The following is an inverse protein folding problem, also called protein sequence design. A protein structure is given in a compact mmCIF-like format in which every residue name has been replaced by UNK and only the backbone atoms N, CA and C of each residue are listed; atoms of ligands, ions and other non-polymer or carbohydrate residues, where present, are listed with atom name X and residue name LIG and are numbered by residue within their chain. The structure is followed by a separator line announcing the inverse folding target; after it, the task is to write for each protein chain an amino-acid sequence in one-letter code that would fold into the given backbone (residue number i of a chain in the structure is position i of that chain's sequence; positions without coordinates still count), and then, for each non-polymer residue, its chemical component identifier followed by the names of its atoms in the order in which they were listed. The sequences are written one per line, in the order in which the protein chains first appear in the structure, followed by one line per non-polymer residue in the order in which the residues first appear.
data_IF_146812744207
#
_entry.id   IF_146812744207
#
_cell.length_a   1.000
_cell.length_b   1.000
_cell.length_c   1.000
_cell.angle_alpha   90.00
_cell.angle_beta   90.00
_cell.angle_gamma   90.00
#
_symmetry.space_group_name_H-M   'P 1'
#
loop_
_entity.id
_entity.type
_entity.pdbx_description
1 polymer ?
#
# COMPACT_ATOMS: atom_id res chain seq x y z
N UNK A 1 -43.04 -86.93 39.32
CA UNK A 1 -41.52 -87.59 39.88
C UNK A 1 -40.78 -86.46 38.52
N UNK A 2 -39.54 -86.01 39.18
CA UNK A 2 -38.36 -84.96 38.51
C UNK A 2 -38.07 -85.17 37.47
N UNK A 3 -36.54 -84.79 36.92
CA UNK A 3 -36.55 -83.03 37.17
C UNK A 3 -36.72 -82.45 35.79
N UNK A 4 -35.56 -81.26 35.64
CA UNK A 4 -34.53 -80.51 35.07
C UNK A 4 -35.36 -79.23 34.34
N UNK A 5 -34.87 -77.85 33.88
CA UNK A 5 -33.50 -77.26 34.73
C UNK A 5 -33.27 -75.98 33.93
N UNK A 6 -32.93 -75.32 35.18
CA UNK A 6 -32.80 -73.28 34.10
C UNK A 6 -32.19 -73.97 33.27
N UNK A 7 -32.20 -73.36 32.30
CA UNK A 7 -31.38 -73.01 31.25
C UNK A 7 -30.25 -71.68 30.68
N UNK A 8 -29.67 -71.42 31.34
CA UNK A 8 -28.84 -70.17 31.42
C UNK A 8 -28.14 -69.83 29.84
N UNK A 9 -28.29 -69.33 28.88
CA UNK A 9 -27.69 -68.55 27.44
C UNK A 9 -27.12 -67.75 27.90
N UNK A 10 -25.99 -67.65 28.44
CA UNK A 10 -24.74 -66.13 27.59
C UNK A 10 -24.19 -66.03 26.64
N UNK A 11 -24.50 -65.47 25.87
CA UNK A 11 -24.15 -65.09 24.99
C UNK A 11 -24.73 -63.28 23.89
N UNK A 12 -23.85 -61.79 24.68
CA UNK A 12 -23.03 -61.45 23.12
C UNK A 12 -22.96 -59.88 23.84
N UNK A 13 -21.09 -60.14 24.36
CA UNK A 13 -20.85 -59.21 24.67
C UNK A 13 -20.67 -57.78 23.09
N UNK A 14 -21.33 -56.77 23.34
CA UNK A 14 -20.78 -56.30 22.09
C UNK A 14 -20.29 -54.98 22.40
N UNK A 15 -18.77 -55.03 22.95
CA UNK A 15 -17.42 -54.66 23.13
C UNK A 15 -16.95 -54.67 21.40
N UNK A 16 -17.62 -53.62 20.87
CA UNK A 16 -17.26 -53.46 19.64
C UNK A 16 -16.60 -51.78 19.78
N UNK A 17 -15.13 -51.47 18.93
CA UNK A 17 -14.70 -50.11 19.14
C UNK A 17 -15.23 -49.23 18.34
N UNK A 18 -16.46 -49.36 17.74
CA UNK A 18 -17.20 -48.62 16.67
C UNK A 18 -17.76 -47.43 17.65
N UNK A 19 -17.37 -47.15 19.06
CA UNK A 19 -17.91 -46.01 19.52
C UNK A 19 -17.60 -44.93 19.58
N UNK A 20 -16.41 -44.73 19.11
CA UNK A 20 -15.54 -43.94 19.34
C UNK A 20 -14.74 -43.35 17.81
N UNK A 21 -15.74 -44.30 17.10
CA UNK A 21 -15.02 -43.30 15.40
C UNK A 21 -15.96 -42.07 15.29
N UNK A 22 -17.39 -42.36 16.06
CA UNK A 22 -18.39 -41.15 15.57
C UNK A 22 -17.78 -39.65 16.06
N UNK A 23 -17.31 -39.17 17.32
CA UNK A 23 -16.61 -38.38 18.05
C UNK A 23 -15.71 -37.85 17.19
N UNK A 24 -14.92 -38.28 16.86
CA UNK A 24 -13.32 -38.60 16.49
C UNK A 24 -13.65 -37.88 14.58
N UNK A 25 -15.11 -38.05 14.41
CA UNK A 25 -14.90 -37.65 12.53
C UNK A 25 -15.46 -36.18 12.56
N UNK A 26 -16.57 -36.20 13.82
CA UNK A 26 -17.17 -34.30 14.07
C UNK A 26 -16.00 -33.54 14.05
N UNK A 27 -15.25 -33.98 15.12
CA UNK A 27 -14.11 -33.03 15.49
C UNK A 27 -13.23 -32.30 13.98
N UNK A 28 -12.81 -33.50 13.27
CA UNK A 28 -12.28 -33.33 11.86
C UNK A 28 -12.82 -32.35 11.15
N UNK A 29 -13.90 -32.43 10.98
CA UNK A 29 -15.01 -31.37 10.14
C UNK A 29 -14.74 -29.89 10.57
N UNK A 30 -14.76 -29.53 11.84
CA UNK A 30 -14.79 -28.17 12.45
C UNK A 30 -13.10 -27.55 12.34
N UNK A 31 -12.21 -28.49 11.83
CA UNK A 31 -10.78 -28.00 12.06
C UNK A 31 -10.50 -27.59 9.94
N UNK A 32 -11.39 -27.29 9.34
CA UNK A 32 -11.09 -26.89 7.97
C UNK A 32 -11.82 -25.82 7.37
N UNK A 33 -12.36 -24.88 9.02
CA UNK A 33 -12.36 -23.18 8.48
C UNK A 33 -11.18 -22.40 8.46
N UNK A 34 -10.20 -22.84 7.70
CA UNK A 34 -9.10 -21.92 7.30
C UNK A 34 -9.39 -21.09 6.68
N UNK A 35 -9.49 -19.83 6.74
CA UNK A 35 -9.39 -18.57 5.74
C UNK A 35 -8.40 -18.80 4.47
N UNK A 36 -9.21 -18.70 4.04
CA UNK A 36 -9.25 -19.38 2.02
C UNK A 36 -8.54 -18.34 1.62
N UNK A 37 -8.40 -16.61 1.95
CA UNK A 37 -8.05 -15.78 1.56
C UNK A 37 -6.53 -15.82 0.95
N UNK A 38 -6.51 -16.17 -0.57
CA UNK A 38 -4.77 -16.12 -0.63
C UNK A 38 -4.38 -14.87 -1.27
N UNK A 39 -2.74 -14.79 -0.93
CA UNK A 39 -1.84 -13.45 -1.67
C UNK A 39 -2.31 -13.72 -3.40
N UNK A 40 -2.41 -12.63 -4.31
CA UNK A 40 -2.15 -12.47 -4.94
C UNK A 40 -1.34 -11.26 -5.54
N UNK A 41 -0.43 -11.02 -6.34
CA UNK A 41 0.40 -10.21 -6.88
C UNK A 41 0.64 -10.32 -8.11
N UNK A 42 0.57 -8.94 -8.82
CA UNK A 42 0.24 -8.19 -9.69
C UNK A 42 1.30 -7.25 -10.31
N UNK A 43 1.99 -7.47 -11.38
CA UNK A 43 2.96 -6.27 -11.84
C UNK A 43 3.47 -6.07 -12.87
N UNK A 44 3.86 -5.06 -13.29
CA UNK A 44 3.81 -4.42 -14.88
C UNK A 44 4.62 -3.31 -14.51
N UNK A 45 4.82 -2.58 -16.06
CA UNK A 45 5.15 -1.34 -16.49
C UNK A 45 4.10 -0.44 -17.31
N UNK A 46 3.49 0.75 -16.51
CA UNK A 46 2.24 1.50 -16.86
C UNK A 46 3.10 2.92 -16.74
N UNK A 47 2.76 3.99 -17.02
CA UNK A 47 2.99 5.58 -16.90
C UNK A 47 4.12 5.77 -16.80
N UNK A 48 4.96 5.19 -17.68
CA UNK A 48 6.85 5.58 -17.43
C UNK A 48 7.35 4.87 -16.30
N UNK A 49 6.64 3.86 -15.76
CA UNK A 49 7.50 3.52 -14.12
C UNK A 49 6.66 1.88 -14.03
N UNK A 50 7.46 1.13 -13.05
CA UNK A 50 6.61 0.26 -12.47
C UNK A 50 5.37 0.08 -11.68
N UNK A 51 4.78 -0.77 -11.75
CA UNK A 51 3.44 -0.78 -10.93
C UNK A 51 3.50 -2.34 -9.82
N UNK A 52 2.92 -2.35 -8.73
CA UNK A 52 3.05 -3.53 -8.01
C UNK A 52 1.85 -3.47 -7.38
N UNK A 53 0.77 -4.72 -7.57
CA UNK A 53 -0.26 -4.72 -6.45
C UNK A 53 -0.26 -6.24 -6.00
N UNK A 54 -0.57 -6.07 -4.29
CA UNK A 54 -0.43 -7.33 -3.54
C UNK A 54 -2.52 -6.89 -2.99
N UNK A 55 -2.68 -7.87 -3.04
CA UNK A 55 -4.19 -8.49 -2.86
C UNK A 55 -4.34 -9.77 -2.13
N UNK A 56 -5.51 -9.91 -1.19
CA UNK A 56 -5.89 -10.84 -0.68
C UNK A 56 -7.15 -11.24 -0.91
N UNK A 57 -7.43 -12.14 -1.54
CA UNK A 57 -8.91 -12.50 -2.05
C UNK A 57 -8.63 -14.38 -2.30
N UNK A 58 -10.36 -14.53 -2.36
CA UNK A 58 -10.61 -15.76 -3.01
C UNK A 58 -10.86 -15.75 -4.27
N UNK A 59 -10.01 -15.84 -5.05
CA UNK A 59 -10.58 -15.77 -6.74
C UNK A 59 -9.75 -17.12 -7.16
N UNK A 60 -10.70 -17.25 -8.16
CA UNK A 60 -11.08 -18.44 -9.21
C UNK A 60 -9.67 -17.63 -9.99
N UNK A 61 -9.26 -18.53 -11.50
CA UNK A 61 -8.54 -18.05 -12.52
C UNK A 61 -9.37 -16.87 -13.48
N UNK A 62 -10.57 -17.18 -13.92
CA UNK A 62 -11.40 -16.56 -14.58
C UNK A 62 -11.39 -15.12 -13.94
N UNK A 63 -11.80 -14.88 -12.14
CA UNK A 63 -11.42 -13.56 -11.77
C UNK A 63 -10.88 -12.82 -11.68
N UNK A 64 -8.98 -14.08 -11.91
CA UNK A 64 -8.19 -13.11 -11.49
C UNK A 64 -7.61 -12.71 -13.11
N UNK A 65 -7.86 -13.27 -14.12
CA UNK A 65 -8.08 -12.58 -15.96
C UNK A 65 -8.18 -10.99 -15.50
N UNK A 66 -10.18 -11.63 -15.47
CA UNK A 66 -10.33 -9.83 -14.88
C UNK A 66 -9.84 -9.32 -14.56
N UNK A 67 -9.76 -9.54 -13.48
CA UNK A 67 -9.26 -8.61 -13.07
C UNK A 67 -7.44 -7.69 -13.15
N UNK A 68 -7.01 -8.62 -13.64
CA UNK A 68 -5.72 -8.01 -14.09
C UNK A 68 -5.85 -7.10 -15.60
N UNK A 69 -7.01 -7.63 -16.49
CA UNK A 69 -7.68 -7.04 -17.80
C UNK A 69 -8.21 -5.29 -17.29
N UNK A 70 -8.72 -5.57 -16.15
CA UNK A 70 -9.22 -4.27 -15.23
C UNK A 70 -8.34 -3.46 -14.85
N UNK A 71 -7.33 -3.59 -14.09
CA UNK A 71 -6.00 -2.86 -13.79
C UNK A 71 -5.90 -2.26 -15.39
N UNK A 72 -5.38 -3.21 -16.38
CA UNK A 72 -4.88 -2.76 -17.37
C UNK A 72 -5.27 -1.81 -18.23
N UNK A 73 -6.70 -2.17 -17.98
CA UNK A 73 -7.76 -0.97 -19.14
C UNK A 73 -7.56 0.38 -18.35
N UNK A 74 -7.18 0.33 -17.17
CA UNK A 74 -7.10 2.14 -15.90
C UNK A 74 -6.40 1.88 -15.90
N UNK A 75 -5.32 2.10 -16.06
CA UNK A 75 -3.55 2.03 -16.82
C UNK A 75 -3.50 2.69 -17.86
N UNK A 76 -4.27 2.21 -18.87
CA UNK A 76 -4.04 2.22 -20.25
C UNK A 76 -4.88 3.62 -20.77
N UNK A 77 -5.85 3.55 -19.53
CA UNK A 77 -6.97 4.96 -19.81
C UNK A 77 -6.42 6.34 -19.52
N UNK A 78 -5.30 6.13 -18.53
CA UNK A 78 -4.47 6.89 -17.80
C UNK A 78 -3.41 7.14 -18.90
N UNK A 79 -2.60 6.32 -19.41
CA UNK A 79 -1.59 6.49 -20.37
C UNK A 79 -2.42 7.31 -21.29
N UNK A 80 -3.44 6.96 -22.16
CA UNK A 80 -3.88 7.90 -23.21
C UNK A 80 -4.20 8.96 -23.18
N UNK A 81 -4.81 9.15 -21.63
CA UNK A 81 -4.70 11.13 -20.87
C UNK A 81 -3.89 11.79 -21.03
N UNK A 82 -2.15 11.06 -20.08
CA UNK A 82 -1.29 11.74 -19.65
C UNK A 82 -0.67 11.78 -21.35
N UNK A 83 -0.41 10.95 -22.21
CA UNK A 83 -0.35 11.31 -23.33
C UNK A 83 -0.69 12.52 -24.51
N UNK A 84 -2.35 12.59 -24.37
CA UNK A 84 -2.74 13.68 -24.90
C UNK A 84 -2.54 14.78 -24.24
N UNK A 85 -2.68 14.60 -22.54
CA UNK A 85 -1.83 16.05 -22.23
C UNK A 85 -0.35 16.24 -22.56
N UNK A 86 0.47 15.40 -22.62
CA UNK A 86 1.97 15.78 -23.16
C UNK A 86 1.54 16.69 -24.56
N UNK A 87 0.90 15.67 -25.58
CA UNK A 87 0.96 16.38 -26.92
C UNK A 87 0.54 17.92 -27.00
N UNK A 88 -0.56 17.98 -25.99
CA UNK A 88 -1.26 19.59 -26.08
C UNK A 88 -0.49 20.30 -25.81
N UNK A 89 0.25 19.92 -24.44
CA UNK A 89 1.80 20.99 -23.21
C UNK A 89 2.21 21.06 -24.59
N UNK A 90 2.70 20.60 -25.19
CA UNK A 90 4.10 20.16 -26.30
C UNK A 90 3.41 21.18 -27.45
N UNK A 91 2.25 21.13 -27.94
CA UNK A 91 1.87 22.35 -28.93
C UNK A 91 1.53 23.52 -28.04
N UNK A 92 1.36 24.08 -27.37
CA UNK A 92 0.69 25.22 -26.38
C UNK A 92 1.94 25.90 -26.22
N UNK A 93 3.17 25.26 -25.46
CA UNK A 93 4.46 26.13 -24.49
C UNK A 93 6.08 25.63 -25.42
N UNK A 94 5.72 24.52 -25.99
CA UNK A 94 7.23 24.16 -27.01
C UNK A 94 7.80 25.51 -27.61
N UNK A 95 7.05 25.96 -27.87
CA UNK A 95 7.98 27.45 -28.59
C UNK A 95 8.86 28.02 -27.75
N UNK A 96 8.35 27.84 -26.34
CA UNK A 96 8.40 28.88 -24.88
C UNK A 96 9.83 28.59 -24.41
N UNK A 97 10.10 27.79 -24.71
CA UNK A 97 11.92 27.19 -24.19
C UNK A 97 11.22 27.29 -22.31
N UNK A 98 10.46 27.26 -22.13
CA UNK A 98 9.93 26.67 -20.51
C UNK A 98 10.50 25.14 -19.83
N UNK A 99 11.34 25.10 -18.84
CA UNK A 99 11.67 24.62 -17.91
C UNK A 99 10.72 23.06 -18.35
N UNK A 100 10.32 22.44 -19.38
CA UNK A 100 9.59 21.54 -19.51
C UNK A 100 9.45 20.30 -19.24
N UNK A 101 10.70 19.81 -18.46
CA UNK A 101 11.41 18.84 -18.11
C UNK A 101 10.52 18.81 -16.89
N UNK A 102 11.26 19.85 -15.86
CA UNK A 102 10.75 19.52 -14.72
C UNK A 102 9.22 19.38 -14.35
N UNK A 103 8.23 20.48 -15.31
CA UNK A 103 7.26 20.70 -15.44
C UNK A 103 6.62 19.25 -15.32
N UNK A 104 7.04 18.04 -16.62
CA UNK A 104 6.64 17.11 -16.90
C UNK A 104 6.66 16.18 -16.47
N UNK A 105 8.08 15.95 -14.66
CA UNK A 105 8.06 15.32 -13.81
C UNK A 105 7.21 15.61 -12.95
N UNK A 106 6.85 16.74 -13.14
CA UNK A 106 5.94 16.62 -12.07
C UNK A 106 4.38 16.36 -12.40
N UNK A 107 4.01 16.62 -13.73
CA UNK A 107 2.73 16.03 -14.15
C UNK A 107 2.72 14.38 -14.20
N UNK A 108 3.87 13.92 -14.41
CA UNK A 108 4.13 12.21 -14.26
C UNK A 108 4.02 11.74 -12.60
N UNK A 109 4.63 12.47 -12.13
CA UNK A 109 4.34 12.27 -11.12
C UNK A 109 3.05 12.53 -10.31
N UNK A 110 2.43 13.43 -10.55
CA UNK A 110 0.36 13.74 -10.27
C UNK A 110 0.05 12.14 -10.67
N UNK A 111 0.14 11.72 -11.84
CA UNK A 111 -0.33 11.09 -13.12
C UNK A 111 -0.34 9.73 -11.92
N UNK A 112 0.91 9.47 -11.56
CA UNK A 112 1.20 8.40 -10.51
C UNK A 112 0.39 8.26 -9.39
N UNK A 113 -0.40 9.31 -8.48
CA UNK A 113 -0.74 9.35 -7.44
C UNK A 113 -2.01 8.85 -7.73
N UNK A 114 -2.02 9.75 -9.26
CA UNK A 114 -3.92 9.67 -9.91
C UNK A 114 -4.14 7.99 -10.28
N UNK A 115 -3.38 7.72 -10.57
CA UNK A 115 -3.15 6.25 -11.18
C UNK A 115 -3.62 5.05 -9.90
N UNK A 116 -2.89 5.35 -8.30
CA UNK A 116 -3.64 4.48 -7.29
C UNK A 116 -4.46 5.00 -6.69
N UNK A 117 -5.27 6.13 -6.69
CA UNK A 117 -6.27 6.63 -6.58
C UNK A 117 -7.55 5.72 -7.36
N UNK A 118 -7.41 5.81 -9.03
CA UNK A 118 -8.02 5.09 -9.54
C UNK A 118 -7.72 3.58 -9.64
N UNK A 119 -6.75 3.05 -9.47
CA UNK A 119 -6.74 1.85 -9.25
C UNK A 119 -7.60 1.51 -7.90
N UNK A 120 -7.31 1.63 -6.86
CA UNK A 120 -7.72 2.12 -5.40
C UNK A 120 -9.27 1.89 -5.54
N UNK A 121 -9.95 2.86 -6.03
CA UNK A 121 -11.19 2.94 -6.17
C UNK A 121 -11.83 2.06 -7.40
N UNK A 122 -11.38 1.52 -8.43
CA UNK A 122 -12.22 0.45 -9.13
C UNK A 122 -11.95 -0.75 -8.44
N UNK A 123 -10.61 -1.05 -7.92
CA UNK A 123 -10.70 -2.31 -6.77
C UNK A 123 -11.52 -2.30 -5.88
N UNK A 124 -12.34 -1.06 -5.09
CA UNK A 124 -13.29 -1.30 -4.29
C UNK A 124 -14.82 -0.88 -4.55
N UNK A 125 -14.84 -1.35 -6.18
CA UNK A 125 -15.93 -1.36 -6.48
C UNK A 125 -16.91 -2.56 -6.63
N UNK A 126 -16.58 -3.34 -5.48
CA UNK A 126 -17.31 -4.24 -4.98
C UNK A 126 -17.52 -5.63 -5.99
N UNK A 127 -16.67 -5.65 -6.76
CA UNK A 127 -16.93 -6.57 -7.92
C UNK A 127 -15.87 -7.82 -7.32
N UNK A 128 -14.92 -7.77 -6.34
CA UNK A 128 -14.15 -8.58 -6.01
C UNK A 128 -13.90 -9.01 -4.60
N UNK A 129 -14.21 -9.62 -3.67
CA UNK A 129 -14.38 -9.78 -2.43
C UNK A 129 -12.85 -9.55 -2.06
N UNK A 130 -12.33 -8.30 -1.82
CA UNK A 130 -11.07 -8.43 -1.54
C UNK A 130 -10.79 -7.87 0.28
N UNK A 131 -10.13 -8.65 0.95
CA UNK A 131 -10.14 -8.74 2.15
C UNK A 131 -8.85 -7.25 2.52
N UNK A 132 -7.69 -7.98 1.82
CA UNK A 132 -6.66 -6.47 1.46
C UNK A 132 -6.05 -6.09 0.86
N UNK A 133 -5.62 -4.76 0.08
CA UNK A 133 -5.07 -4.81 -0.72
C UNK A 133 -3.95 -3.38 -0.86
N UNK A 134 -2.82 -3.39 -1.24
CA UNK A 134 -2.13 -2.21 -1.82
C UNK A 134 -1.41 -2.21 -2.54
N UNK A 135 -1.67 -0.58 -3.04
CA UNK A 135 -1.32 -0.45 -5.01
C UNK A 135 -0.40 0.53 -4.53
N UNK A 136 0.86 -0.13 -5.67
CA UNK A 136 1.98 0.95 -5.40
C UNK A 136 2.16 1.16 -7.05
N UNK A 137 2.52 2.64 -7.61
CA UNK A 137 2.49 3.01 -8.95
C UNK A 137 4.00 4.46 -8.65
N UNK A 138 5.02 4.04 -9.02
CA UNK A 138 6.05 4.78 -9.49
C UNK A 138 6.41 5.26 -7.74
N UNK A 139 6.47 4.73 -6.71
CA UNK A 139 6.63 4.36 -5.03
C UNK A 139 5.81 5.53 -4.62
N UNK A 140 4.71 5.59 -5.33
CA UNK A 140 2.88 6.21 -4.62
C UNK A 140 2.02 5.11 -4.24
N UNK A 141 2.02 4.74 -2.80
CA UNK A 141 1.36 3.43 -2.59
C UNK A 141 0.08 3.89 -1.90
N UNK A 142 -0.89 3.21 -1.77
CA UNK A 142 -2.23 2.87 -1.06
C UNK A 142 -2.42 1.83 -0.75
N UNK A 143 -2.73 1.61 0.73
CA UNK A 143 -3.59 0.63 1.11
C UNK A 143 -5.03 0.39 1.68
N UNK A 144 -5.36 -0.65 1.27
CA UNK A 144 -6.96 -0.73 2.21
C UNK A 144 -7.03 -2.01 2.43
N UNK A 145 -7.42 -1.91 3.71
CA UNK A 145 -7.76 -3.41 4.62
C UNK A 145 -6.42 -3.93 5.79
N UNK A 146 -5.99 -4.84 5.80
CA UNK A 146 -4.67 -5.66 6.68
C UNK A 146 -4.77 -7.22 6.26
N UNK A 147 -3.47 -7.11 5.82
CA UNK A 147 -3.31 -8.33 5.50
C UNK A 147 -3.18 -9.20 6.57
N UNK A 148 -3.25 -10.67 6.16
CA UNK A 148 -3.56 -11.91 7.29
C UNK A 148 -2.01 -11.86 8.27
N UNK A 149 -1.00 -11.54 8.21
CA UNK A 149 0.53 -11.06 8.58
C UNK A 149 0.40 -9.98 9.45
N UNK A 150 -1.19 -9.14 9.27
CA UNK A 150 -0.92 -7.86 10.38
C UNK A 150 -1.82 -6.73 9.55
N UNK A 151 -0.63 -5.60 9.94
CA UNK A 151 -0.81 -4.09 9.19
C UNK A 151 0.41 -4.29 7.93
N UNK A 152 -0.02 -3.83 6.88
CA UNK A 152 1.06 -3.37 6.05
C UNK A 152 1.81 -2.22 6.42
N UNK A 153 3.33 -2.69 6.26
CA UNK A 153 4.67 -1.65 7.31
C UNK A 153 5.44 -1.51 5.97
N UNK A 154 5.77 0.21 5.86
CA UNK A 154 6.77 0.44 5.20
C UNK A 154 7.91 1.04 6.06
N UNK A 155 8.69 0.74 6.14
CA UNK A 155 9.72 1.45 6.29
C UNK A 155 10.39 2.94 6.26
N UNK A 156 10.27 3.74 7.23
CA UNK A 156 10.54 5.27 6.95
C UNK A 156 12.24 5.40 6.88
N UNK A 157 13.01 3.98 6.82
CA UNK A 157 14.85 4.42 7.01
C UNK A 157 14.95 4.83 5.95
N UNK A 158 16.47 5.16 5.18
CA UNK A 158 16.60 5.41 3.99
C UNK A 158 18.53 5.30 4.41
N UNK A 159 18.95 4.84 3.50
CA UNK A 159 20.05 4.75 3.23
C UNK A 159 21.05 6.11 2.98
N UNK A 160 21.95 6.34 4.16
CA UNK A 160 22.34 7.75 3.68
C UNK A 160 21.65 8.93 4.70
N UNK A 161 20.56 8.58 5.31
CA UNK A 161 20.22 9.36 6.29
C UNK A 161 20.49 8.63 8.15
N UNK A 162 20.59 9.55 8.98
CA UNK A 162 20.53 8.99 10.10
C UNK A 162 19.15 8.06 10.70
N UNK A 163 19.33 7.22 11.41
CA UNK A 163 18.73 6.46 11.92
C UNK A 163 17.27 7.12 12.79
N UNK A 164 16.21 7.11 12.53
CA UNK A 164 14.88 7.98 13.45
C UNK A 164 14.75 7.47 14.49
N UNK A 165 15.49 8.18 15.01
CA UNK A 165 15.01 8.35 17.00
C UNK A 165 13.61 8.28 17.08
N UNK A 166 12.72 7.09 17.28
CA UNK A 166 11.80 6.80 17.41
C UNK A 166 11.49 5.52 16.75
N UNK A 167 10.07 5.70 16.19
CA UNK A 167 9.46 4.58 14.79
C UNK A 167 9.95 4.60 13.61
N UNK A 168 10.27 3.07 13.26
CA UNK A 168 11.00 2.72 12.15
C UNK A 168 9.90 2.69 10.68
N UNK A 169 8.81 2.43 11.13
CA UNK A 169 8.04 2.26 10.25
C UNK A 169 6.50 2.64 10.49
N UNK A 170 5.44 2.93 9.46
CA UNK A 170 4.52 3.70 9.29
C UNK A 170 3.60 2.12 9.15
N UNK A 171 2.35 2.43 9.50
CA UNK A 171 1.23 1.57 8.77
C UNK A 171 0.34 1.99 7.74
N UNK A 172 0.18 1.29 6.79
CA UNK A 172 -0.38 1.85 5.63
C UNK A 172 -1.75 0.98 5.98
N UNK A 173 -3.20 1.50 6.23
CA UNK A 173 -4.05 1.16 6.76
C UNK A 173 -5.07 2.02 6.00
N UNK A 174 -6.37 2.41 5.22
CA UNK A 174 -6.91 3.04 4.24
C UNK A 174 -6.76 4.25 4.20
N UNK A 175 -5.50 4.49 3.58
CA UNK A 175 -4.39 5.97 3.37
C UNK A 175 -3.73 5.23 2.24
N UNK A 176 -2.85 6.60 1.54
CA UNK A 176 -1.95 6.58 0.77
C UNK A 176 -0.45 6.81 1.47
N UNK A 177 0.70 6.54 0.96
CA UNK A 177 1.71 7.38 1.42
C UNK A 177 2.96 7.58 -0.01
N UNK A 178 2.82 9.15 0.09
CA UNK A 178 3.87 9.45 -0.77
C UNK A 178 5.63 9.70 -0.07
N UNK A 179 6.81 9.39 -0.81
CA UNK A 179 7.83 9.72 -0.42
C UNK A 179 8.80 10.37 -1.62
N UNK A 180 8.89 11.70 -1.25
CA UNK A 180 9.59 12.36 -2.50
C UNK A 180 11.00 12.98 -1.96
N UNK A 181 12.27 13.22 -2.35
CA UNK A 181 13.27 13.51 -2.52
C UNK A 181 14.09 14.35 -3.25
N UNK A 182 14.23 15.70 -2.84
CA UNK A 182 15.41 16.55 -3.86
C UNK A 182 16.06 15.66 -4.57
N UNK A 183 16.25 16.48 -5.93
CA UNK A 183 16.97 16.50 -6.66
C UNK A 183 18.40 16.29 -6.21
N UNK A 184 19.17 15.48 -6.55
CA UNK A 184 20.43 15.28 -7.04
C UNK A 184 21.02 16.41 -7.83
N UNK A 185 20.53 16.95 -8.54
CA UNK A 185 21.54 17.73 -9.75
C UNK A 185 22.53 18.75 -8.81
N UNK A 186 23.65 18.74 -9.69
CA UNK A 186 25.14 19.15 -8.84
C UNK A 186 24.80 20.64 -7.98
N UNK A 187 25.28 20.67 -6.49
CA UNK A 187 24.76 21.54 -5.93
C UNK A 187 25.63 22.66 -5.79
N UNK A 188 24.96 24.02 -6.14
CA UNK A 188 25.52 25.39 -5.78
C UNK A 188 26.15 25.33 -4.26
N UNK A 189 27.70 25.91 -4.80
CA UNK A 189 28.38 25.50 -3.34
C UNK A 189 28.21 26.51 -1.94
N UNK A 190 26.40 26.61 -2.10
CA UNK A 190 26.03 27.49 -0.70
C UNK A 190 25.21 26.31 0.35
N UNK A 191 25.43 26.48 1.72
CA UNK A 191 24.85 26.50 2.71
C UNK A 191 23.52 26.47 3.13
N UNK A 192 22.64 26.88 2.57
CA UNK A 192 21.52 26.87 2.32
C UNK A 192 20.86 25.78 3.28
N UNK A 193 19.89 25.45 3.95
CA UNK A 193 18.90 24.84 4.33
C UNK A 193 17.92 24.03 3.12
N UNK A 194 17.73 22.63 3.31
CA UNK A 194 17.13 22.12 2.27
C UNK A 194 16.69 20.93 2.32
N UNK A 195 14.92 21.20 1.78
CA UNK A 195 14.67 19.48 1.96
C UNK A 195 14.84 18.58 1.17
N UNK A 196 15.59 18.02 1.97
CA UNK A 196 15.73 16.62 1.72
C UNK A 196 14.85 15.30 1.25
N UNK A 197 14.06 15.20 1.91
CA UNK A 197 13.05 14.20 1.62
C UNK A 197 11.76 14.40 2.23
N UNK A 198 11.04 14.25 1.67
CA UNK A 198 9.17 14.71 2.24
C UNK A 198 8.63 12.95 2.39
N UNK A 199 8.36 12.67 3.51
CA UNK A 199 6.80 11.46 3.31
C UNK A 199 5.31 11.99 4.28
N UNK A 200 4.77 11.84 2.93
CA UNK A 200 2.95 12.00 3.34
C UNK A 200 2.19 11.25 2.93
N UNK A 201 1.64 11.05 4.66
CA UNK A 201 0.25 10.21 5.14
C UNK A 201 -0.81 10.83 4.64
N UNK A 202 -2.05 10.54 3.73
CA UNK A 202 -3.22 11.36 3.64
C UNK A 202 -4.29 9.77 2.89
N UNK A 203 -5.77 10.50 3.02
CA UNK A 203 -6.71 9.57 3.06
C UNK A 203 -6.20 9.36 1.05
N UNK A 204 -5.97 10.41 0.26
CA UNK A 204 -5.67 9.72 -1.16
C UNK A 204 -4.42 9.93 -1.24
N UNK A 205 -3.64 9.21 -2.30
CA UNK A 205 -2.53 9.52 -3.34
C UNK A 205 -2.40 10.14 -3.51
N UNK A 206 -3.28 11.44 -4.19
CA UNK A 206 -3.60 12.36 -4.60
C UNK A 206 -3.28 13.71 -3.68
N UNK A 207 -4.24 13.39 -2.36
CA UNK A 207 -3.98 14.78 -1.61
C UNK A 207 -2.43 14.55 -0.81
N UNK A 208 -1.68 13.04 -0.37
CA UNK A 208 -0.43 12.86 -0.01
C UNK A 208 0.40 14.04 -1.15
N UNK A 209 0.23 13.52 -2.45
CA UNK A 209 1.55 13.96 -3.40
C UNK A 209 1.16 15.82 -3.40
N UNK A 210 -0.33 16.12 -3.48
CA UNK A 210 -0.13 17.82 -3.44
C UNK A 210 0.73 18.26 -2.09
N UNK A 211 0.34 17.71 -0.94
CA UNK A 211 0.85 18.12 0.22
C UNK A 211 2.27 17.80 -0.23
N UNK A 212 3.15 16.91 0.10
CA UNK A 212 4.12 16.47 -0.53
C UNK A 212 5.31 17.22 -1.39
N UNK A 213 4.34 17.70 -2.55
CA UNK A 213 5.09 18.98 -3.30
C UNK A 213 5.21 20.12 -2.76
N UNK A 214 4.44 20.91 -2.01
CA UNK A 214 4.00 21.95 -1.42
C UNK A 214 5.43 21.72 -0.49
N UNK A 215 5.71 20.62 0.43
CA UNK A 215 6.10 21.16 1.28
C UNK A 215 7.83 20.45 0.73
N UNK A 216 8.08 19.58 -0.49
CA UNK A 216 9.05 20.02 -1.22
C UNK A 216 9.47 21.20 -2.06
N UNK A 217 8.70 22.08 -2.21
CA UNK A 217 9.06 23.28 -2.89
C UNK A 217 8.88 24.90 -1.79
N UNK A 218 8.55 24.29 -0.94
CA UNK A 218 9.00 25.09 0.60
C UNK A 218 10.30 25.66 0.46
N UNK A 219 10.52 26.72 1.66
CA UNK A 219 11.28 27.07 1.70
C UNK A 219 12.10 26.37 2.98
N UNK A 220 13.76 25.60 3.14
CA UNK A 220 13.56 24.82 4.01
C UNK A 220 13.83 25.52 5.42
N UNK A 221 13.61 26.49 6.30
CA UNK A 221 13.72 27.03 7.22
C UNK A 221 11.88 27.22 7.35
N UNK A 222 10.74 26.82 6.43
CA UNK A 222 9.71 26.78 6.54
C UNK A 222 8.93 25.59 6.17
N UNK A 223 9.76 24.91 5.70
CA UNK A 223 8.69 23.24 4.80
C UNK A 223 8.05 22.19 6.21
N UNK A 224 8.76 22.57 7.65
CA UNK A 224 7.77 21.91 8.84
C UNK A 224 6.79 23.32 9.18
N UNK A 225 7.28 23.83 9.17
CA UNK A 225 6.16 24.95 9.85
C UNK A 225 4.51 25.17 8.86
N UNK A 226 5.32 24.34 7.31
CA UNK A 226 4.29 24.63 6.16
C UNK A 226 3.82 23.26 6.49
N UNK A 227 3.80 22.36 6.75
CA UNK A 227 3.17 20.95 7.06
C UNK A 227 2.63 20.78 8.41
N UNK A 228 3.30 21.78 9.57
CA UNK A 228 1.69 21.88 10.65
C UNK A 228 0.95 22.73 10.27
N UNK A 229 0.77 23.84 9.53
CA UNK A 229 -0.07 24.82 9.14
C UNK A 229 -0.88 24.13 8.18
N UNK A 230 -0.30 22.78 7.87
CA UNK A 230 -1.51 22.58 6.60
C UNK A 230 -1.98 21.07 6.87
N UNK A 231 -1.96 20.62 8.40
CA UNK A 231 -2.57 19.26 9.35
C UNK A 231 -1.97 18.39 8.65
N UNK A 232 -0.74 18.28 7.58
CA UNK A 232 0.39 17.41 7.38
C UNK A 232 0.81 16.34 7.97
N UNK A 233 0.04 15.05 7.79
CA UNK A 233 0.85 13.79 8.46
C UNK A 233 2.20 13.45 7.98
N UNK A 234 3.33 14.04 7.91
CA UNK A 234 4.53 14.38 7.15
C UNK A 234 6.02 14.04 8.34
N UNK A 235 6.69 13.33 7.63
CA UNK A 235 8.05 13.54 7.84
C UNK A 235 8.97 14.24 7.18
N UNK A 236 9.51 15.18 7.65
CA UNK A 236 10.10 16.31 6.51
C UNK A 236 11.81 16.25 7.12
N UNK A 237 12.44 15.65 6.07
CA UNK A 237 13.99 15.64 6.11
C UNK A 237 14.65 17.15 5.65
N UNK A 238 15.66 17.68 6.61
CA UNK A 238 16.43 18.74 6.23
C UNK A 238 17.48 18.63 6.23
N UNK A 239 18.31 18.85 4.97
CA UNK A 239 19.48 19.49 6.02
C UNK A 239 19.90 20.77 6.34
N UNK A 240 20.63 20.86 6.74
CA UNK A 240 21.18 22.29 7.59
C UNK A 240 22.69 22.24 7.45
N UNK A 241 23.58 23.84 8.30
CA UNK A 241 24.29 23.75 8.14
C UNK A 241 25.31 22.73 9.46
N UNK A 242 24.35 22.70 10.16
CA UNK A 242 24.92 21.59 11.57
C UNK A 242 24.62 20.20 11.45
N UNK A 243 24.01 19.60 9.74
CA UNK A 243 24.12 18.25 9.84
C UNK A 243 22.28 17.86 9.08
N UNK A 244 22.06 17.03 8.99
CA UNK A 244 20.73 16.22 8.71
C UNK A 244 19.61 16.16 9.86
N UNK A 245 19.30 16.77 10.25
CA UNK A 245 17.84 17.02 10.43
C UNK A 245 16.18 16.29 10.14
N UNK A 246 15.95 15.68 10.98
CA UNK A 246 14.27 15.06 10.68
C UNK A 246 13.30 15.26 11.64
N UNK A 247 12.62 16.18 10.97
CA UNK A 247 11.35 16.49 11.74
C UNK A 247 9.74 15.49 11.40
N UNK A 248 9.18 15.24 12.22
CA UNK A 248 7.87 14.53 12.29
C UNK A 248 6.66 15.61 12.74
N UNK A 249 5.99 15.91 12.30
CA UNK A 249 4.19 16.50 12.47
C UNK A 249 3.36 15.38 13.55
N UNK A 250 2.92 16.37 14.50
CA UNK A 250 1.87 15.08 15.13
C UNK A 250 0.80 14.78 14.62
N UNK A 251 0.66 15.43 13.48
CA UNK A 251 -0.53 14.16 12.79
C UNK A 251 0.24 13.07 11.72
N UNK A 252 1.02 12.50 11.89
CA UNK A 252 2.14 11.70 11.57
C UNK A 252 1.85 10.80 12.70
N UNK A 253 1.73 10.86 14.02
CA UNK A 253 1.43 10.10 15.28
C UNK A 253 1.17 8.68 14.65
N UNK A 254 -0.01 8.70 14.52
CA UNK A 254 -1.38 8.24 14.49
C UNK A 254 -0.87 6.85 13.61
N UNK A 255 -0.17 6.63 12.77
CA UNK A 255 0.51 6.24 11.75
C UNK A 255 1.97 5.39 11.94
N UNK A 256 2.58 6.11 12.83
CA UNK A 256 3.66 5.46 13.05
C UNK A 256 3.50 3.72 13.94
N UNK A 257 4.48 2.85 13.71
CA UNK A 257 4.06 1.48 14.34
C UNK A 257 5.68 1.98 15.28
N UNK A 258 5.27 1.12 16.89
CA UNK A 258 6.36 1.50 17.77
C UNK A 258 6.77 -0.47 17.43
#
# INVERSE_FOLDING_TARGET
MTPFALGRFSGLALDGPARLLFPLLVVMVLGACRDQTREHFIQGTALGTGYHITLYADLDHDQVAELEAGIEGELASLERQRSSFTRAFDAAFGEFRLSSTALRHEADRMTHALAVDRLALWLDDHRFALSAVLVEVGGVMRGHGAPPAGSWRLSLERTGLPAPDGARHVRIENAAIVHRFARQDVVPLVTLSTPLAVSVMAPSASQAMRQATQLMQAYPEDAVKLAEAMDSAARVVVKTPQGIEIHHTAALEPWLEH
#
